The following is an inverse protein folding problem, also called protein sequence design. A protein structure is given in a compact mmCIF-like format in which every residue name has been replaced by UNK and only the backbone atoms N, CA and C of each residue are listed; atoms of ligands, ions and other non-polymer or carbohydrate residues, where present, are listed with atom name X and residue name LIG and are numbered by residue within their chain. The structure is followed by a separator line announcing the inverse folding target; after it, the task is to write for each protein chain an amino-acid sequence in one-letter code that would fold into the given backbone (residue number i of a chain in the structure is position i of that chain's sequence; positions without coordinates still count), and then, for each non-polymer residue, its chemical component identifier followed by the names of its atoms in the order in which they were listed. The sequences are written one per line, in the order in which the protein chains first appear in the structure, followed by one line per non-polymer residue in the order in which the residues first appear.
data_IF_937566724083
#
_entry.id   IF_937566724083
#
_cell.length_a   1.000
_cell.length_b   1.000
_cell.length_c   1.000
_cell.angle_alpha   90.00
_cell.angle_beta   90.00
_cell.angle_gamma   90.00
#
_symmetry.space_group_name_H-M   'P 1'
#
loop_
_entity.id
_entity.type
_entity.pdbx_description
1 polymer ?
#
# COMPACT_ATOMS: atom_id res chain seq x y z
N UNK A 1 -9.15 7.45 -10.98
CA UNK A 1 -8.45 8.96 -10.14
C UNK A 1 -7.05 8.94 -10.17
N UNK A 2 -7.13 9.74 -9.61
CA UNK A 2 -5.20 10.32 -9.19
C UNK A 2 -4.57 9.05 -8.45
N UNK A 3 -5.85 8.49 -7.24
CA UNK A 3 -5.10 7.69 -6.63
C UNK A 3 -4.96 6.14 -7.38
N UNK A 4 -5.59 5.97 -7.74
CA UNK A 4 -5.45 4.90 -9.14
C UNK A 4 -4.33 5.06 -9.88
N UNK A 5 -3.89 6.09 -10.74
CA UNK A 5 -2.95 6.57 -11.74
C UNK A 5 -1.45 5.94 -10.67
N UNK A 6 -1.63 6.46 -9.69
CA UNK A 6 -0.22 6.54 -8.50
C UNK A 6 -0.30 4.66 -8.25
N UNK A 7 -1.16 3.87 -7.93
CA UNK A 7 -1.08 2.49 -7.63
C UNK A 7 -0.73 1.85 -9.02
N UNK A 8 -1.48 2.32 -10.24
CA UNK A 8 -1.26 1.53 -11.74
C UNK A 8 0.34 1.37 -12.09
N UNK A 9 0.79 2.70 -11.69
CA UNK A 9 2.24 2.98 -11.89
C UNK A 9 3.22 1.92 -10.36
N UNK A 10 2.90 2.12 -9.84
CA UNK A 10 3.59 0.96 -8.50
C UNK A 10 3.23 -0.61 -9.15
N UNK A 11 2.39 -0.63 -9.69
CA UNK A 11 1.82 -2.17 -10.25
C UNK A 11 2.47 -2.69 -11.31
N UNK A 12 2.63 -1.60 -12.50
CA UNK A 12 3.75 -1.66 -13.41
C UNK A 12 4.76 -2.23 -13.15
N UNK A 13 5.37 -1.24 -12.35
CA UNK A 13 6.96 -1.68 -11.62
C UNK A 13 7.14 -2.98 -11.19
N UNK A 14 5.62 -3.34 -10.41
CA UNK A 14 5.99 -4.67 -9.63
C UNK A 14 5.72 -5.75 -10.85
N UNK A 15 5.32 -5.28 -11.66
CA UNK A 15 5.09 -6.67 -12.81
C UNK A 15 6.31 -6.80 -13.78
N UNK A 16 6.60 -5.84 -14.22
CA UNK A 16 7.94 -5.51 -14.89
C UNK A 16 8.96 -6.40 -13.90
N UNK A 17 8.99 -6.43 -12.31
CA UNK A 17 9.73 -7.29 -12.02
C UNK A 17 9.60 -9.03 -11.62
N UNK A 18 7.85 -9.26 -12.24
CA UNK A 18 7.97 -10.42 -12.09
C UNK A 18 6.70 -11.01 -10.85
N UNK A 19 6.13 -9.95 -10.64
CA UNK A 19 5.23 -10.05 -9.72
C UNK A 19 4.45 -9.29 -9.90
N UNK A 20 3.21 -10.51 -9.34
CA UNK A 20 1.45 -10.70 -9.87
C UNK A 20 1.10 -9.42 -8.96
N UNK A 21 0.10 -8.53 -9.61
CA UNK A 21 -0.75 -7.49 -9.16
C UNK A 21 -2.35 -7.21 -9.37
N UNK A 22 -2.63 -6.98 -8.32
CA UNK A 22 -4.18 -6.66 -8.39
C UNK A 22 -4.68 -5.22 -7.97
N UNK A 23 -5.57 -4.54 -8.20
CA UNK A 23 -5.86 -3.43 -7.87
C UNK A 23 -7.13 -3.48 -6.83
N UNK A 24 -7.51 -3.19 -5.64
CA UNK A 24 -8.80 -3.68 -5.32
C UNK A 24 -9.44 -2.05 -4.77
N UNK A 25 -10.65 -1.87 -5.20
CA UNK A 25 -11.59 -0.75 -5.24
C UNK A 25 -11.84 -0.56 -3.36
N UNK A 26 -11.33 0.12 -2.68
CA UNK A 26 -11.33 0.21 -1.50
C UNK A 26 -12.58 1.39 -1.26
N UNK A 27 -13.19 2.51 -1.89
CA UNK A 27 -14.11 3.20 -1.79
C UNK A 27 -15.49 2.45 -1.04
N UNK A 28 -15.57 1.54 -1.29
CA UNK A 28 -16.99 0.99 -0.26
C UNK A 28 -16.62 0.78 0.78
N UNK A 29 -16.54 0.95 1.75
CA UNK A 29 -16.55 0.71 3.05
C UNK A 29 -17.23 -0.62 4.02
N UNK A 30 -18.26 -1.18 3.38
CA UNK A 30 -19.18 -1.87 3.53
C UNK A 30 -18.77 -3.18 3.67
N UNK A 31 -18.96 -4.44 4.93
CA UNK A 31 -18.33 -5.03 5.27
C UNK A 31 -18.54 -6.44 4.48
N UNK A 32 -18.92 -6.05 3.40
CA UNK A 32 -19.52 -7.39 2.05
C UNK A 32 -17.86 -7.20 1.20
N UNK A 33 -17.55 -5.92 1.21
CA UNK A 33 -16.24 -5.32 0.20
C UNK A 33 -15.02 -5.20 1.14
N UNK A 34 -15.22 -5.46 2.81
CA UNK A 34 -14.07 -5.62 3.35
C UNK A 34 -13.65 -6.83 3.53
N UNK A 35 -14.42 -7.84 3.34
CA UNK A 35 -14.50 -9.53 3.45
C UNK A 35 -13.51 -10.26 2.23
N UNK A 36 -13.91 -9.36 1.22
CA UNK A 36 -13.53 -9.92 0.24
C UNK A 36 -11.87 -9.57 -0.24
N UNK A 37 -11.74 -8.17 0.02
CA UNK A 37 -10.57 -7.75 0.32
C UNK A 37 -9.75 -8.76 1.55
N UNK A 38 -9.91 -8.71 2.61
CA UNK A 38 -9.51 -9.89 3.51
C UNK A 38 -8.98 -11.15 2.77
N UNK A 39 -9.86 -11.71 2.12
CA UNK A 39 -9.58 -12.88 1.66
C UNK A 39 -8.68 -12.90 0.58
N UNK A 40 -9.08 -11.84 -0.27
CA UNK A 40 -7.36 -11.41 -1.40
C UNK A 40 -6.37 -11.36 -0.58
N UNK A 41 -6.14 -10.78 0.70
CA UNK A 41 -5.10 -10.24 0.99
C UNK A 41 -4.13 -11.59 1.83
N UNK A 42 -5.23 -12.88 2.09
CA UNK A 42 -4.48 -14.12 2.16
C UNK A 42 -3.92 -15.12 1.43
N UNK A 43 -3.87 -14.62 0.03
CA UNK A 43 -3.17 -14.83 -0.81
C UNK A 43 -2.22 -13.86 -1.31
N UNK A 44 -1.90 -13.15 -1.25
CA UNK A 44 -0.89 -11.46 -1.35
C UNK A 44 0.00 -11.78 -0.23
N UNK A 45 1.10 -11.31 -0.93
CA UNK A 45 2.88 -11.61 -0.14
C UNK A 45 2.99 -9.91 0.21
N UNK A 46 2.41 -8.99 -0.04
CA UNK A 46 2.11 -7.72 0.11
C UNK A 46 1.08 -6.96 0.12
N UNK A 47 0.82 -5.40 0.80
CA UNK A 47 -0.25 -4.41 0.56
C UNK A 47 0.41 -3.07 0.40
N UNK A 48 -0.04 -2.48 -1.11
CA UNK A 48 -0.07 -1.01 -1.05
C UNK A 48 -1.72 -0.52 -0.74
N UNK A 49 -1.40 0.43 0.14
CA UNK A 49 -2.78 1.32 0.70
C UNK A 49 -2.61 2.96 0.04
N UNK A 50 -3.59 3.17 -1.31
CA UNK A 50 -3.84 4.37 -1.73
C UNK A 50 -4.62 5.24 -1.12
N UNK A 51 -4.93 6.43 -0.81
CA UNK A 51 -5.74 7.35 -0.40
C UNK A 51 -5.66 8.73 -1.40
N UNK A 52 -6.38 9.66 -1.86
CA UNK A 52 -6.77 11.40 -2.08
C UNK A 52 -6.15 11.98 -0.11
N UNK A 53 -5.80 12.79 -0.73
CA UNK A 53 -5.80 13.89 0.32
C UNK A 53 -7.29 14.64 0.60
N UNK A 54 -7.92 14.60 1.51
CA UNK A 54 -9.28 15.82 2.05
C UNK A 54 -8.82 15.66 3.17
N UNK A 55 -8.31 17.03 3.08
CA UNK A 55 -8.24 18.27 4.36
C UNK A 55 -7.36 17.50 5.30
N UNK A 56 -6.18 17.40 4.17
CA UNK A 56 -4.37 16.95 4.95
C UNK A 56 -4.87 15.69 5.68
N UNK A 57 -5.96 15.09 5.31
CA UNK A 57 -5.74 14.09 5.92
C UNK A 57 -6.50 12.24 4.79
N UNK A 58 -6.03 11.37 4.98
CA UNK A 58 -6.89 10.37 3.90
C UNK A 58 -7.77 10.58 3.74
N UNK A 59 -8.68 10.14 2.80
CA UNK A 59 -10.18 10.13 3.20
C UNK A 59 -10.98 9.52 4.00
N UNK A 60 -12.22 9.89 4.07
CA UNK A 60 -12.60 9.11 5.51
C UNK A 60 -13.22 7.53 5.14
N UNK A 61 -13.49 7.52 3.43
CA UNK A 61 -14.18 5.95 2.93
C UNK A 61 -12.61 4.94 3.15
N UNK A 62 -11.37 5.90 2.83
CA UNK A 62 -10.49 4.62 3.36
C UNK A 62 -10.06 4.34 4.70
N UNK A 63 -10.26 5.42 5.70
CA UNK A 63 -10.23 5.38 7.12
C UNK A 63 -10.94 4.36 7.90
N UNK A 64 -12.55 4.30 7.30
CA UNK A 64 -13.37 3.33 7.68
C UNK A 64 -13.15 2.17 6.87
N UNK A 65 -12.52 1.92 5.91
CA UNK A 65 -12.58 0.72 5.27
C UNK A 65 -10.84 -0.11 6.04
N UNK A 66 -10.28 0.72 6.25
CA UNK A 66 -8.68 0.12 7.01
C UNK A 66 -9.44 -0.39 8.15
N UNK A 67 -9.95 0.82 9.18
CA UNK A 67 -10.56 0.33 10.67
C UNK A 67 -11.34 -0.86 10.39
N UNK A 68 -12.16 -1.47 9.73
CA UNK A 68 -12.87 -2.85 9.55
C UNK A 68 -12.19 -3.42 8.89
N UNK A 69 -11.04 -3.51 8.13
CA UNK A 69 -10.15 -4.23 7.10
C UNK A 69 -8.98 -4.95 8.34
N UNK A 70 -8.60 -4.09 9.16
CA UNK A 70 -7.84 -4.77 9.87
C UNK A 70 -8.11 -5.58 11.31
N UNK A 71 -9.15 -4.88 11.88
CA UNK A 71 -10.27 -5.87 12.17
C UNK A 71 -10.08 -7.34 11.97
N UNK A 72 -10.48 -7.44 10.34
CA UNK A 72 -10.70 -8.77 9.77
C UNK A 72 -9.71 -9.18 9.57
N UNK A 73 -8.71 -8.87 8.99
CA UNK A 73 -7.50 -9.40 8.03
C UNK A 73 -6.36 -9.23 9.34
N UNK A 74 -5.91 -8.58 10.35
CA UNK A 74 -5.06 -8.00 11.02
C UNK A 74 -4.24 -9.10 11.67
N UNK A 75 -4.43 -10.80 11.43
CA UNK A 75 -3.43 -11.74 11.58
C UNK A 75 -2.99 -12.05 9.95
N UNK A 76 -3.79 -11.51 8.98
CA UNK A 76 -2.92 -12.23 7.59
C UNK A 76 -1.87 -10.67 7.52
N UNK A 77 -2.11 -9.84 7.99
CA UNK A 77 -1.14 -8.60 7.73
C UNK A 77 0.07 -8.77 7.85
N UNK A 78 0.12 -9.51 9.23
CA UNK A 78 1.50 -10.18 9.69
C UNK A 78 2.91 -10.48 8.80
N UNK A 79 3.79 -9.41 8.75
CA UNK A 79 5.47 -9.58 7.95
C UNK A 79 4.88 -9.76 6.84
N UNK A 80 3.95 -9.42 6.41
CA UNK A 80 3.73 -8.83 4.96
C UNK A 80 4.16 -7.37 4.89
N UNK A 81 5.42 -7.26 3.53
CA UNK A 81 5.68 -5.58 3.33
C UNK A 81 4.11 -5.09 3.26
N UNK A 82 4.27 -3.61 3.68
CA UNK A 82 3.30 -3.32 3.01
C UNK A 82 3.84 -1.23 3.06
N UNK A 83 2.87 -0.90 2.29
CA UNK A 83 3.80 0.54 1.72
C UNK A 83 2.26 1.52 1.81
N UNK A 84 2.21 2.96 1.61
CA UNK A 84 1.28 4.02 1.74
C UNK A 84 1.56 4.47 0.43
N UNK A 85 0.38 5.09 -0.50
CA UNK A 85 0.59 6.37 -1.73
C UNK A 85 -0.73 7.25 -1.18
N UNK A 86 0.13 8.21 -1.08
CA UNK A 86 -1.35 9.72 -1.57
C UNK A 86 -0.71 10.54 -2.73
N UNK A 87 -2.27 10.71 -2.96
CA UNK A 87 -2.55 11.59 -4.64
C UNK A 87 -3.15 12.71 -3.87
N UNK A 88 -2.32 13.85 -4.11
CA UNK A 88 -3.31 15.36 -3.62
C UNK A 88 -3.20 16.20 -4.36
N UNK A 89 -3.46 17.41 -4.73
CA UNK A 89 -3.53 18.54 -5.87
C UNK A 89 -2.39 19.31 -5.32
N UNK A 90 -2.10 19.75 -4.00
CA UNK A 90 -1.30 20.52 -3.48
C UNK A 90 -0.29 19.78 -1.69
N UNK A 91 -0.78 20.24 -0.41
CA UNK A 91 -0.34 19.90 0.47
C UNK A 91 -1.27 18.64 1.34
N UNK A 92 -0.63 18.22 2.49
CA UNK A 92 -1.73 16.91 3.20
C UNK A 92 -0.79 15.55 3.05
N UNK A 93 -0.28 15.74 1.89
CA UNK A 93 0.75 14.09 1.56
C UNK A 93 1.30 13.34 2.71
N UNK A 94 2.32 14.23 3.42
CA UNK A 94 2.75 13.44 4.22
C UNK A 94 2.09 13.42 5.23
N UNK A 95 0.93 13.97 6.17
CA UNK A 95 0.05 13.70 6.71
C UNK A 95 -1.03 12.52 6.45
N UNK A 96 -1.40 12.71 5.34
CA UNK A 96 -1.71 11.46 4.76
C UNK A 96 -0.79 9.78 5.23
N UNK A 97 -0.04 9.85 4.55
CA UNK A 97 1.06 8.68 4.62
C UNK A 97 0.98 8.17 5.92
N UNK A 98 1.29 9.42 7.15
CA UNK A 98 1.53 9.32 8.71
C UNK A 98 0.11 8.00 9.30
N UNK A 99 -0.59 8.89 8.76
CA UNK A 99 -2.02 7.98 9.33
C UNK A 99 -1.98 6.54 9.07
N UNK A 100 -1.78 6.29 7.16
CA UNK A 100 -1.83 5.31 6.84
C UNK A 100 -0.70 4.17 7.07
N UNK A 101 0.24 4.66 7.41
CA UNK A 101 1.18 3.72 8.17
C UNK A 101 1.29 3.18 9.70
N UNK A 102 0.34 4.03 10.42
CA UNK A 102 0.32 3.47 11.76
C UNK A 102 -0.98 2.18 11.43
N UNK A 103 -1.61 2.09 10.20
CA UNK A 103 -1.97 0.37 9.89
C UNK A 103 -0.96 -0.50 9.73
N UNK A 104 0.39 -0.28 9.32
CA UNK A 104 0.99 -1.00 9.25
C UNK A 104 1.82 -1.67 9.98
N UNK A 105 2.24 -0.66 10.91
CA UNK A 105 3.25 -0.70 12.05
C UNK A 105 2.86 -1.37 13.01
N UNK A 106 1.56 -1.18 13.29
CA UNK A 106 0.66 -1.86 14.20
C UNK A 106 0.35 -3.41 13.94
N UNK A 107 0.56 -3.56 12.83
CA UNK A 107 0.43 -5.56 12.47
C UNK A 107 1.78 -5.99 11.96
N UNK A 108 2.84 -5.08 12.82
CA UNK A 108 4.31 -5.55 12.52
C UNK A 108 4.65 -6.31 10.95
N UNK A 109 4.24 -5.10 10.14
CA UNK A 109 4.21 -5.12 8.35
C UNK A 109 5.69 -4.34 8.62
N UNK A 110 6.46 -4.96 7.87
CA UNK A 110 7.90 -4.06 7.16
C UNK A 110 7.40 -2.54 6.09
N UNK A 111 7.62 -1.93 6.63
CA UNK A 111 7.16 -0.46 5.50
C UNK A 111 8.15 -0.20 4.59
N UNK A 112 7.68 -0.40 3.43
CA UNK A 112 8.53 -0.48 2.23
C UNK A 112 8.74 1.42 1.74
N UNK A 113 9.68 1.97 1.67
CA UNK A 113 10.28 2.94 1.49
C UNK A 113 10.47 3.43 -0.35
N UNK A 114 10.35 4.51 -0.86
CA UNK A 114 11.16 4.88 -2.26
C UNK A 114 11.61 5.60 -1.92
N UNK A 115 12.59 6.38 -2.61
CA UNK A 115 13.14 7.11 -2.76
C UNK A 115 12.93 8.80 -2.52
N UNK A 116 11.85 8.87 -2.16
CA UNK A 116 11.00 10.62 -1.67
C UNK A 116 9.62 9.63 -0.91
N UNK A 117 8.85 10.83 -0.11
CA UNK A 117 7.82 10.08 0.36
C UNK A 117 6.81 9.66 -0.95
N UNK A 118 6.30 8.99 -0.70
CA UNK A 118 5.42 8.02 -1.92
C UNK A 118 4.14 8.57 -2.06
N UNK A 119 4.24 9.96 -2.96
CA UNK A 119 2.77 10.84 -3.07
C UNK A 119 2.91 11.11 -5.05
N UNK A 120 2.00 11.56 -5.14
CA UNK A 120 1.44 12.43 -6.67
C UNK A 120 0.83 13.68 -6.40
N UNK A 121 0.96 14.17 -7.53
CA UNK A 121 0.63 15.56 -7.32
C UNK A 121 -0.54 15.82 -8.71
N UNK A 122 -1.51 16.34 -8.60
CA UNK A 122 -2.51 16.46 -9.85
C UNK A 122 -3.86 16.43 -9.25
N UNK A 123 -4.71 17.24 -10.02
CA UNK A 123 -6.08 17.20 -9.91
C UNK A 123 -7.02 16.48 -10.95
N UNK A 124 -6.28 15.43 -11.78
CA UNK A 124 -6.86 14.77 -12.64
C UNK A 124 -5.88 13.67 -12.79
N UNK A 125 -6.18 12.31 -13.62
CA UNK A 125 -4.76 11.39 -13.84
C UNK A 125 -4.02 11.93 -14.89
N UNK A 126 -4.52 12.85 -15.89
CA UNK A 126 -3.92 13.54 -17.07
C UNK A 126 -2.27 14.14 -16.09
N UNK A 127 -3.08 14.93 -15.10
CA UNK A 127 -2.19 16.03 -14.36
C UNK A 127 -1.15 15.20 -13.97
N UNK A 128 -1.60 14.01 -13.02
CA UNK A 128 -0.91 12.97 -12.10
C UNK A 128 0.26 12.47 -13.15
N UNK A 129 0.02 11.97 -14.38
CA UNK A 129 0.90 11.42 -15.38
C UNK A 129 2.06 12.67 -15.77
N UNK A 130 1.65 13.97 -15.40
CA UNK A 130 2.58 15.02 -15.92
C UNK A 130 3.68 15.22 -14.77
N UNK A 131 3.16 14.59 -13.12
CA UNK A 131 4.10 14.46 -12.15
C UNK A 131 5.16 13.27 -12.36
N UNK A 132 6.06 13.95 -13.20
CA UNK A 132 7.45 12.63 -13.38
C UNK A 132 7.81 12.35 -12.49
N UNK A 133 8.03 12.78 -11.41
CA UNK A 133 8.97 13.21 -10.16
C UNK A 133 8.23 12.02 -9.40
N UNK A 134 6.85 12.37 -9.35
CA UNK A 134 5.89 11.25 -8.03
C UNK A 134 5.77 10.20 -9.18
N UNK A 135 5.56 9.68 -10.37
CA UNK A 135 5.65 8.50 -11.24
C UNK A 135 7.17 7.81 -10.68
N UNK A 136 8.04 8.85 -10.76
CA UNK A 136 9.66 8.54 -10.88
C UNK A 136 9.80 7.44 -8.99
N UNK A 137 9.24 8.54 -8.31
CA UNK A 137 8.72 7.47 -7.11
C UNK A 137 7.80 5.96 -6.93
N UNK A 138 6.77 6.46 -7.47
CA UNK A 138 5.92 5.31 -7.59
C UNK A 138 6.71 3.69 -8.30
N UNK A 139 7.55 4.22 -9.49
CA UNK A 139 8.35 3.18 -9.63
C UNK A 139 8.83 2.42 -8.86
N UNK A 140 10.05 3.55 -8.17
CA UNK A 140 11.09 2.93 -7.38
C UNK A 140 10.61 2.13 -6.01
N UNK A 141 9.22 2.83 -6.20
CA UNK A 141 8.58 2.13 -4.65
C UNK A 141 8.17 0.82 -4.81
N UNK A 142 7.34 0.22 -6.42
CA UNK A 142 7.41 -0.97 -7.06
C UNK A 142 8.78 -1.78 -6.69
N UNK A 143 9.83 -1.43 -7.59
CA UNK A 143 11.21 -1.98 -7.40
C UNK A 143 11.63 -2.47 -5.87
N UNK A 144 11.65 -1.70 -4.90
CA UNK A 144 11.95 -1.92 -3.43
C UNK A 144 11.04 -3.00 -3.04
N UNK A 145 9.67 -2.71 -3.66
CA UNK A 145 8.93 -4.16 -3.04
C UNK A 145 9.32 -5.33 -3.83
N UNK A 146 9.47 -5.65 -4.62
CA UNK A 146 9.92 -6.41 -5.35
C UNK A 146 10.61 -6.87 -5.15
N UNK A 147 11.77 -6.19 -4.87
CA UNK A 147 13.53 -6.61 -4.09
C UNK A 147 13.31 -7.30 -2.63
N UNK A 148 12.55 -6.57 -2.28
CA UNK A 148 12.06 -7.31 -0.41
C UNK A 148 11.54 -8.35 -0.56
N UNK A 149 10.01 -8.73 -1.34
CA UNK A 149 9.69 -10.19 -1.83
C UNK A 149 10.69 -10.80 -2.27
N UNK A 150 11.28 -10.78 -2.69
CA UNK A 150 11.93 -11.88 -3.58
C UNK A 150 13.27 -12.16 -2.01
N UNK A 151 13.82 -11.46 -1.45
CA UNK A 151 14.59 -11.22 -0.49
C UNK A 151 13.63 -12.79 0.57
N UNK A 152 12.79 -12.01 0.75
CA UNK A 152 11.70 -12.97 1.45
C UNK A 152 11.52 -13.96 0.98
N UNK A 153 11.82 -14.48 -0.01
CA UNK A 153 10.92 -15.83 -0.61
C UNK A 153 12.37 -16.49 -0.83
N UNK A 154 13.69 -16.07 -0.85
CA UNK A 154 14.80 -16.23 -0.80
C UNK A 154 15.29 -17.19 0.59
N UNK A 155 14.86 -15.88 1.21
CA UNK A 155 14.69 -16.24 2.95
C UNK A 155 13.87 -17.61 3.73
N UNK A 156 12.62 -17.95 2.79
CA UNK A 156 12.01 -18.81 3.25
C UNK A 156 12.59 -20.35 2.68
N UNK A 157 13.06 -20.12 1.82
CA UNK A 157 13.82 -21.71 0.41
C UNK A 157 14.90 -21.55 1.42
N UNK A 158 15.56 -21.07 2.02
CA UNK A 158 17.37 -20.96 2.93
C UNK A 158 16.43 -21.59 4.52
N UNK A 159 15.19 -21.44 4.68
CA UNK A 159 14.94 -21.61 6.15
C UNK A 159 14.79 -21.08 7.11
N UNK A 160 14.57 -19.60 6.18
CA UNK A 160 14.62 -18.82 7.64
C UNK A 160 12.91 -18.74 8.21
N UNK A 161 12.39 -18.65 9.49
CA UNK A 161 11.49 -19.04 10.23
C UNK A 161 11.24 -17.31 10.29
N UNK A 162 9.77 -16.86 10.41
CA UNK A 162 9.19 -15.74 11.10
C UNK A 162 9.35 -15.89 12.31
N UNK A 163 9.47 -14.68 13.09
CA UNK A 163 9.33 -14.48 14.43
C UNK A 163 8.59 -15.57 15.40
N UNK A 164 8.40 -16.13 16.01
CA UNK A 164 7.57 -16.63 17.31
C UNK A 164 6.73 -15.36 17.63
N UNK A 165 5.05 -15.39 17.76
CA UNK A 165 4.23 -14.31 18.05
C UNK A 165 4.12 -14.29 19.50
N UNK A 166 3.99 -13.79 20.45
CA UNK A 166 3.97 -13.72 21.90
C UNK A 166 2.39 -13.27 21.84
N UNK A 167 1.99 -14.11 22.63
CA UNK A 167 0.35 -13.78 23.36
C UNK A 167 0.30 -12.32 23.57
N UNK A 168 -0.57 -11.38 23.44
CA UNK A 168 -1.05 -10.08 23.72
C UNK A 168 -2.26 -10.27 24.73
#
# INVERSE_FOLDING_TARGET
GCTYTALSEVALALQAEGIETEIFQAGNPEMENVKAAAEKLKEADALVVGSPVYWASPSGQIIEFMDKFCSVAGKDMLHKPAAAVASARRAGTTATLDVLLKYFTYHEMPVVASNYWTMVHGNTPEEVRQDKEGLQIMRVLGKNMAWLLKCIEAGKKAGVELPEQDEK
#
